data_IF_841855750190
#
_entry.id   IF_841855750190
#
_cell.length_a   1.000
_cell.length_b   1.000
_cell.length_c   1.000
_cell.angle_alpha   90.00
_cell.angle_beta   90.00
_cell.angle_gamma   90.00
#
_symmetry.space_group_name_H-M   'P 1'
#
loop_
_entity.id
_entity.type
_entity.pdbx_description
1 polymer ?
#
# COMPACT_ATOMS: atom_id res chain seq x y z
N UNK A 1 53.82 4.49 -9.66
CA UNK A 1 53.08 3.41 -9.17
C UNK A 1 51.90 4.21 -8.41
N UNK A 2 52.47 5.21 -7.35
CA UNK A 2 51.25 5.72 -5.89
C UNK A 2 50.47 6.44 -6.75
N UNK A 3 50.81 7.44 -8.18
CA UNK A 3 50.10 8.31 -8.90
C UNK A 3 49.18 7.49 -9.10
N UNK A 4 49.25 6.62 -10.20
CA UNK A 4 48.48 6.07 -10.90
C UNK A 4 46.95 5.39 -10.08
N UNK A 5 47.63 5.23 -8.91
CA UNK A 5 46.08 4.59 -7.68
C UNK A 5 45.53 5.61 -7.22
N UNK A 6 46.08 7.21 -6.72
CA UNK A 6 45.70 7.86 -6.48
C UNK A 6 44.41 8.43 -7.48
N UNK A 7 44.81 8.48 -9.04
CA UNK A 7 44.15 8.80 -10.36
C UNK A 7 43.11 7.59 -10.43
N UNK A 8 42.96 6.65 -10.18
CA UNK A 8 42.01 5.33 -9.89
C UNK A 8 41.16 5.93 -9.10
N UNK A 9 41.70 6.48 -7.31
CA UNK A 9 40.59 6.27 -5.96
C UNK A 9 39.75 7.76 -6.56
N UNK A 10 40.40 8.67 -7.52
CA UNK A 10 39.48 9.75 -7.80
C UNK A 10 38.45 9.29 -8.55
N UNK A 11 38.76 9.13 -9.87
CA UNK A 11 37.60 8.52 -10.75
C UNK A 11 36.90 7.57 -10.36
N UNK A 12 37.09 7.05 -8.84
CA UNK A 12 35.72 6.00 -8.40
C UNK A 12 35.25 7.10 -7.45
N UNK A 13 35.57 7.84 -7.19
CA UNK A 13 34.31 8.97 -6.44
C UNK A 13 33.71 9.96 -7.47
N UNK A 14 33.84 10.32 -8.48
CA UNK A 14 33.34 10.77 -9.95
C UNK A 14 32.35 10.04 -10.21
N UNK A 15 32.23 8.68 -10.27
CA UNK A 15 31.25 7.78 -10.70
C UNK A 15 30.54 7.46 -9.74
N UNK A 16 29.99 8.59 -8.65
CA UNK A 16 28.68 8.41 -7.54
C UNK A 16 27.39 8.88 -8.81
N UNK A 17 26.50 7.65 -9.06
CA UNK A 17 25.22 8.36 -9.80
C UNK A 17 24.85 9.18 -8.44
N UNK A 18 24.20 10.26 -8.21
CA UNK A 18 23.01 10.48 -7.14
C UNK A 18 21.98 10.01 -8.02
N UNK A 19 21.27 9.52 -6.98
CA UNK A 19 20.04 9.50 -6.97
C UNK A 19 18.92 10.00 -6.53
N UNK A 20 18.41 10.89 -7.32
CA UNK A 20 17.61 12.04 -7.11
C UNK A 20 16.17 10.84 -6.49
N UNK A 21 15.83 10.82 -5.23
CA UNK A 21 14.73 10.82 -4.54
C UNK A 21 13.20 11.76 -5.23
N UNK A 22 12.29 10.94 -5.32
CA UNK A 22 10.72 11.12 -5.31
C UNK A 22 10.94 12.46 -4.37
N UNK A 23 10.78 14.07 -4.43
CA UNK A 23 10.77 14.90 -3.33
C UNK A 23 9.06 15.18 -3.36
N UNK A 24 8.30 14.69 -2.80
CA UNK A 24 7.04 15.19 -3.05
C UNK A 24 6.00 15.20 -1.62
N UNK A 25 7.36 15.59 -0.57
CA UNK A 25 7.06 15.76 0.93
C UNK A 25 6.73 14.98 1.50
N UNK A 26 6.16 13.57 0.94
CA UNK A 26 5.66 12.21 1.95
C UNK A 26 6.48 11.32 2.65
N UNK A 27 6.59 10.61 3.37
CA UNK A 27 7.44 9.37 3.97
C UNK A 27 8.80 10.52 4.55
N UNK A 28 8.56 11.40 5.29
CA UNK A 28 9.61 11.73 5.96
C UNK A 28 10.15 10.82 7.10
N UNK A 29 9.09 10.13 7.47
CA UNK A 29 9.61 9.09 8.14
C UNK A 29 8.99 7.76 7.79
N UNK A 30 9.37 6.62 7.99
CA UNK A 30 8.89 5.57 7.52
C UNK A 30 7.31 5.57 7.54
N UNK A 31 6.62 5.02 7.13
CA UNK A 31 5.25 4.43 6.56
C UNK A 31 4.94 3.48 8.07
N UNK A 32 3.30 3.66 8.59
CA UNK A 32 3.27 2.83 9.52
C UNK A 32 2.29 2.75 8.78
N UNK A 33 1.49 1.23 9.45
CA UNK A 33 -0.06 1.20 9.10
C UNK A 33 0.08 -0.51 8.93
N UNK A 34 -1.24 -0.82 8.27
CA UNK A 34 -1.81 -2.18 8.17
C UNK A 34 -1.95 -2.47 6.76
N UNK A 35 -1.42 -3.59 6.43
CA UNK A 35 -1.73 -4.20 4.85
C UNK A 35 -2.43 -5.19 4.72
N UNK A 36 -3.24 -5.64 3.92
CA UNK A 36 -4.36 -6.78 3.88
C UNK A 36 -3.44 -8.21 3.70
N UNK A 37 -2.67 -8.11 3.04
CA UNK A 37 -2.12 -9.12 1.90
C UNK A 37 -1.36 -10.56 3.09
N UNK A 38 -0.36 -10.16 3.57
CA UNK A 38 0.69 -11.31 4.30
C UNK A 38 -0.78 -11.89 5.17
N UNK A 39 -2.00 -11.37 5.90
CA UNK A 39 -2.72 -12.28 6.72
C UNK A 39 -4.17 -12.94 5.80
N UNK A 40 -4.38 -11.94 4.57
CA UNK A 40 -5.55 -12.09 4.04
C UNK A 40 -5.38 -12.97 2.56
N UNK A 41 -4.26 -12.26 2.24
CA UNK A 41 -4.21 -12.89 0.74
C UNK A 41 -4.65 -12.34 0.09
N UNK A 42 -5.33 -13.52 -1.35
CA UNK A 42 -6.75 -13.18 -2.49
C UNK A 42 -7.41 -13.81 -1.93
N UNK A 43 -7.92 -13.95 -1.04
CA UNK A 43 -9.75 -14.66 -0.42
C UNK A 43 -10.37 -13.36 -0.68
N UNK A 44 -11.13 -14.39 -2.08
CA UNK A 44 -12.68 -13.71 -2.70
C UNK A 44 -13.65 -14.15 -2.18
N UNK A 45 -13.52 -15.29 -1.68
CA UNK A 45 -14.82 -15.76 -1.08
C UNK A 45 -15.69 -15.16 0.13
N UNK A 46 -16.17 -14.46 -0.35
CA UNK A 46 -17.28 -14.11 1.24
C UNK A 46 -18.50 -14.74 1.32
N UNK A 47 -18.73 -16.01 0.60
CA UNK A 47 -20.11 -16.64 0.92
C UNK A 47 -19.94 -17.53 1.85
N UNK A 48 -18.54 -18.24 2.28
CA UNK A 48 -18.10 -18.88 3.01
C UNK A 48 -17.37 -18.65 4.17
N UNK A 49 -16.20 -17.14 3.81
CA UNK A 49 -15.47 -16.46 4.83
C UNK A 49 -15.69 -15.30 4.80
N UNK A 50 -17.13 -15.13 5.02
CA UNK A 50 -17.11 -13.83 5.38
C UNK A 50 -16.25 -12.27 6.09
N UNK A 51 -15.80 -12.90 6.70
CA UNK A 51 -14.90 -12.38 8.14
C UNK A 51 -13.50 -12.23 7.66
N UNK A 52 -12.65 -13.15 6.73
CA UNK A 52 -11.41 -13.00 5.88
C UNK A 52 -11.77 -12.67 4.70
N UNK A 53 -12.85 -12.67 3.77
CA UNK A 53 -12.43 -12.05 2.59
C UNK A 53 -12.46 -10.48 2.26
N UNK A 54 -11.34 -10.15 1.28
CA UNK A 54 -10.84 -9.17 1.02
C UNK A 54 -12.45 -8.17 0.13
N UNK A 55 -12.59 -7.26 1.61
CA UNK A 55 -14.32 -6.79 1.15
C UNK A 55 -14.10 -5.58 1.97
N UNK A 56 -14.99 -4.53 1.38
CA UNK A 56 -14.73 -3.12 2.15
C UNK A 56 -15.11 -3.71 3.82
N UNK A 57 -16.13 -4.47 4.23
CA UNK A 57 -16.21 -5.04 5.62
C UNK A 57 -15.13 -4.89 6.66
N UNK A 58 -13.87 -5.83 5.54
CA UNK A 58 -12.70 -6.27 6.31
C UNK A 58 -11.94 -4.72 6.70
N UNK A 59 -11.91 -4.04 5.81
CA UNK A 59 -10.91 -2.67 5.71
C UNK A 59 -11.90 -1.90 6.58
N UNK A 60 -13.15 -1.62 6.84
CA UNK A 60 -13.97 -0.73 7.94
C UNK A 60 -13.44 -1.67 8.82
N UNK A 61 -13.37 -3.00 9.32
CA UNK A 61 -13.40 -3.28 10.36
C UNK A 61 -11.75 -3.49 11.10
N UNK A 62 -11.15 -3.25 10.13
CA UNK A 62 -9.59 -2.92 10.84
C UNK A 62 -8.89 -1.95 10.89
N UNK A 63 -9.94 -0.53 10.15
CA UNK A 63 -10.13 0.87 10.07
C UNK A 63 -10.37 1.06 11.97
N UNK A 64 -11.48 0.12 12.44
CA UNK A 64 -12.07 0.09 13.33
C UNK A 64 -11.24 -0.22 14.53
N UNK A 65 -10.11 -1.10 14.76
CA UNK A 65 -9.59 -1.69 15.39
C UNK A 65 -8.24 -1.13 15.39
N UNK A 66 -8.06 -0.48 14.72
CA UNK A 66 -6.36 0.57 14.34
C UNK A 66 -6.78 1.89 15.43
N UNK A 67 -8.01 2.09 15.50
CA UNK A 67 -8.37 3.24 16.46
C UNK A 67 -9.23 2.98 18.07
N UNK A 68 -9.83 1.48 18.29
CA UNK A 68 -10.21 1.03 19.16
C UNK A 68 -9.21 0.99 20.30
N UNK A 69 -7.91 -0.08 19.34
CA UNK A 69 -6.76 -0.37 20.26
C UNK A 69 -5.23 0.21 20.69
N UNK A 70 -5.85 1.91 20.24
CA UNK A 70 -4.38 2.60 19.90
C UNK A 70 -3.81 2.61 19.52
N UNK A 71 -3.66 1.49 18.18
CA UNK A 71 -2.78 1.92 16.78
C UNK A 71 -2.31 2.87 16.13
N UNK A 72 -3.67 3.51 15.89
CA UNK A 72 -3.43 4.65 15.15
C UNK A 72 -2.89 6.32 15.83
N UNK A 73 -3.23 5.80 17.17
CA UNK A 73 -2.56 7.26 18.58
C UNK A 73 -0.74 6.43 18.53
N UNK A 74 -0.26 5.21 18.47
CA UNK A 74 1.35 4.58 17.95
C UNK A 74 1.61 5.43 16.77
N UNK A 75 1.11 5.42 15.72
CA UNK A 75 1.31 6.18 14.61
C UNK A 75 1.20 5.39 13.47
N UNK A 76 0.46 4.17 13.48
CA UNK A 76 -0.76 3.47 12.15
C UNK A 76 -1.49 3.76 11.55
N UNK A 77 -1.16 5.05 10.38
CA UNK A 77 -1.98 5.69 10.26
C UNK A 77 -2.52 5.11 8.50
N UNK A 78 -1.90 4.32 8.00
CA UNK A 78 -2.70 3.84 6.89
C UNK A 78 -3.10 2.17 7.08
N UNK A 79 -4.32 2.59 6.05
CA UNK A 79 -5.21 1.08 6.06
C UNK A 79 -5.01 0.70 4.37
N UNK A 80 -3.75 0.04 4.27
CA UNK A 80 -3.53 -0.46 2.59
C UNK A 80 -4.37 -1.90 2.07
N UNK A 81 -5.25 -1.33 0.71
CA UNK A 81 -5.59 -2.56 -0.13
C UNK A 81 -4.65 -3.10 -1.09
N UNK A 82 -4.14 -4.31 -0.54
CA UNK A 82 -3.27 -5.05 -1.29
C UNK A 82 -3.79 -5.42 -2.99
N UNK A 83 -3.72 -6.31 -3.47
CA UNK A 83 -4.59 -7.45 -4.35
C UNK A 83 -5.91 -7.75 -4.45
N UNK A 84 -6.56 -8.16 -5.58
CA UNK A 84 -7.93 -8.57 -5.45
C UNK A 84 -8.88 -8.20 -5.09
N UNK A 85 -8.33 -6.67 -4.76
CA UNK A 85 -10.01 -5.97 -4.63
C UNK A 85 -10.74 -5.27 -5.75
N UNK A 86 -10.38 -5.48 -7.28
CA UNK A 86 -10.49 -4.96 -8.62
C UNK A 86 -12.02 -5.81 -8.79
N UNK A 87 -12.57 -5.41 -9.74
CA UNK A 87 -13.76 -6.19 -10.69
C UNK A 87 -13.07 -6.87 -11.54
N UNK A 88 -13.82 -7.80 -12.15
CA UNK A 88 -12.59 -8.59 -13.25
C UNK A 88 -13.05 -7.61 -14.75
N UNK A 89 -13.47 -6.65 -15.26
CA UNK A 89 -13.78 -5.89 -16.17
C UNK A 89 -13.62 -4.83 -15.95
N UNK A 90 -12.39 -3.53 -16.56
CA UNK A 90 -12.90 -2.34 -16.21
C UNK A 90 -14.11 -2.13 -17.14
N UNK A 91 -14.66 -0.15 -16.91
CA UNK A 91 -15.34 0.29 -17.04
C UNK A 91 -15.59 0.93 -18.63
N UNK A 92 -16.74 1.07 -19.02
CA UNK A 92 -17.10 1.33 -20.49
C UNK A 92 -15.69 2.82 -21.15
N UNK A 93 -15.30 2.99 -20.32
CA UNK A 93 -13.47 4.06 -20.46
C UNK A 93 -12.46 3.72 -19.89
N UNK A 94 -12.46 2.72 -19.47
CA UNK A 94 -11.04 2.05 -19.35
C UNK A 94 -10.91 2.06 -18.04
N UNK A 95 -11.47 2.74 -17.04
CA UNK A 95 -11.55 3.02 -15.62
C UNK A 95 -11.25 1.60 -14.41
N UNK A 96 -10.16 1.45 -13.81
CA UNK A 96 -10.54 0.28 -12.71
C UNK A 96 -11.69 0.54 -12.28
N UNK A 97 -12.88 -0.51 -11.36
CA UNK A 97 -13.77 -0.29 -10.56
C UNK A 97 -13.13 -1.30 -9.77
N UNK A 98 -13.92 -1.25 -8.07
CA UNK A 98 -13.96 -2.34 -7.29
C UNK A 98 -14.90 -3.85 -7.74
N UNK A 99 -15.00 -4.15 -7.31
CA UNK A 99 -15.85 -5.59 -7.23
C UNK A 99 -17.00 -4.96 -6.32
N UNK A 100 -17.94 -5.21 -7.02
CA UNK A 100 -18.90 -4.77 -6.72
C UNK A 100 -19.80 -5.36 -5.89
N UNK A 101 -20.12 -6.61 -5.50
CA UNK A 101 -20.30 -7.42 -4.28
C UNK A 101 -19.88 -7.68 -3.19
N UNK A 102 -17.85 -7.85 -3.14
CA UNK A 102 -17.59 -6.85 -2.06
C UNK A 102 -17.19 -5.78 -1.66
N UNK A 103 -17.03 -4.58 -2.33
CA UNK A 103 -17.14 -3.30 -2.21
C UNK A 103 -18.76 -2.62 -2.86
N UNK A 104 -19.59 -2.80 -2.33
CA UNK A 104 -20.98 -2.13 -2.87
C UNK A 104 -20.94 -0.85 -2.68
N UNK A 105 -20.31 0.18 -1.88
CA UNK A 105 -20.42 1.25 -1.98
C UNK A 105 -19.32 1.82 -2.72
N UNK A 106 -18.26 0.95 -2.87
CA UNK A 106 -17.25 1.49 -3.98
C UNK A 106 -15.58 1.96 -3.18
N UNK A 107 -14.32 1.92 -3.75
CA UNK A 107 -13.53 2.91 -3.22
C UNK A 107 -13.42 4.31 -2.57
N UNK A 108 -14.45 5.13 -3.34
CA UNK A 108 -14.86 6.25 -2.87
C UNK A 108 -15.18 6.36 -1.30
N UNK A 109 -16.68 5.17 -1.12
CA UNK A 109 -17.21 4.93 0.13
C UNK A 109 -16.32 4.42 1.03
N UNK A 110 -15.26 3.20 0.91
CA UNK A 110 -13.98 2.90 1.81
C UNK A 110 -13.68 4.61 2.07
N UNK A 111 -12.95 5.26 1.52
CA UNK A 111 -12.43 6.17 1.48
C UNK A 111 -12.92 6.90 2.82
N UNK A 112 -14.29 7.13 2.44
CA UNK A 112 -14.94 8.31 3.30
C UNK A 112 -15.44 7.97 4.79
N UNK A 113 -15.59 6.60 4.81
CA UNK A 113 -15.63 5.97 6.22
C UNK A 113 -14.25 6.47 6.81
#
# INVERSE_FOLDING_TARGET
MKMLWSIAAILSILSTEFVCCLDNGLARTPPMGWLSWTRFTCNTNCVTDMDNCISEKLFMDMADQLVAYGYRDAGYEYVSLDDCWLAESRDKDGRLQADPLRFPNGITGLVKY
#
